data_IF_518052490394
#
_entry.id   IF_518052490394
#
_cell.length_a   1.000
_cell.length_b   1.000
_cell.length_c   1.000
_cell.angle_alpha   90.00
_cell.angle_beta   90.00
_cell.angle_gamma   90.00
#
_symmetry.space_group_name_H-M   'P 1'
#
loop_
_entity.id
_entity.type
_entity.pdbx_description
1 polymer ?
#
# COMPACT_ATOMS: atom_id res chain seq x y z
N UNK A 1 -21.63 -2.94 -4.65
CA UNK A 1 -21.38 -3.19 -3.52
C UNK A 1 -21.29 -1.89 -2.75
N UNK A 2 -21.47 -2.14 -1.77
CA UNK A 2 -22.11 -1.19 -0.35
C UNK A 2 -20.62 -0.31 -0.24
N UNK A 3 -19.40 -1.03 -0.35
CA UNK A 3 -17.97 -0.68 -0.16
C UNK A 3 -17.49 -0.29 -1.18
N UNK A 4 -17.16 0.85 -1.35
CA UNK A 4 -16.47 1.43 -3.12
C UNK A 4 -15.03 1.42 -1.61
N UNK A 5 -13.72 1.09 -2.17
CA UNK A 5 -12.68 1.41 -1.78
C UNK A 5 -12.40 2.63 -1.79
N UNK A 6 -11.57 3.78 -1.12
CA UNK A 6 -11.96 5.26 -1.59
C UNK A 6 -10.56 5.43 -1.85
N UNK A 7 -9.93 5.96 -2.65
CA UNK A 7 -8.78 6.30 -3.22
C UNK A 7 -7.99 7.76 -2.77
N UNK A 8 -6.85 8.02 -2.72
CA UNK A 8 -6.81 9.14 -2.65
C UNK A 8 -5.42 9.67 -3.80
N UNK A 9 -6.23 10.79 -4.05
CA UNK A 9 -5.29 11.44 -5.18
C UNK A 9 -3.90 12.60 -4.71
N UNK A 10 -3.29 12.64 -5.61
CA UNK A 10 -1.86 13.40 -4.75
C UNK A 10 -1.84 14.45 -6.01
N UNK A 11 -1.46 15.86 -6.25
CA UNK A 11 -1.22 16.57 -7.49
C UNK A 11 -0.25 17.40 -7.18
N UNK A 12 1.06 17.34 -7.31
CA UNK A 12 1.75 18.44 -6.70
C UNK A 12 2.32 19.36 -8.59
N UNK A 13 2.19 21.05 -7.98
CA UNK A 13 3.08 21.98 -9.29
C UNK A 13 4.41 21.13 -9.37
N UNK A 14 5.01 20.67 -10.09
CA UNK A 14 6.09 20.46 -10.88
C UNK A 14 7.28 19.14 -10.04
N UNK A 15 6.24 18.20 -9.40
CA UNK A 15 7.13 17.34 -9.14
C UNK A 15 6.76 15.35 -8.75
N UNK A 16 5.84 15.22 -9.38
CA UNK A 16 5.25 13.71 -8.98
C UNK A 16 5.61 12.93 -9.83
N UNK A 17 6.62 11.86 -8.78
CA UNK A 17 7.31 11.32 -9.94
C UNK A 17 6.24 9.73 -10.45
N UNK A 18 6.54 8.98 -11.69
CA UNK A 18 5.72 7.87 -11.71
C UNK A 18 6.76 6.37 -11.08
N UNK A 19 5.81 5.54 -10.66
CA UNK A 19 6.57 3.86 -10.57
C UNK A 19 5.80 3.40 -11.54
N UNK A 20 6.82 2.85 -12.46
CA UNK A 20 6.41 1.49 -13.35
C UNK A 20 6.70 0.36 -12.93
N UNK A 21 5.76 -0.46 -13.53
CA UNK A 21 5.66 -2.22 -12.61
C UNK A 21 6.44 -3.08 -13.75
N UNK A 22 7.44 -3.70 -13.55
CA UNK A 22 8.15 -4.28 -14.43
C UNK A 22 8.55 -5.38 -13.90
N UNK A 23 7.84 -6.49 -14.96
CA UNK A 23 8.88 -7.70 -14.74
C UNK A 23 10.09 -8.13 -15.28
N UNK A 24 10.75 -8.97 -14.40
CA UNK A 24 12.47 -9.70 -15.03
C UNK A 24 12.16 -11.06 -14.60
N UNK A 25 12.91 -11.95 -15.28
CA UNK A 25 13.01 -13.46 -15.39
C UNK A 25 14.35 -13.22 -15.58
N UNK A 26 15.41 -13.88 -14.31
CA UNK A 26 16.62 -13.70 -14.79
C UNK A 26 17.34 -14.81 -13.85
N UNK A 27 18.74 -15.05 -14.95
CA UNK A 27 19.13 -16.10 -13.44
C UNK A 27 20.34 -15.63 -13.21
N UNK A 28 21.05 -15.86 -11.61
CA UNK A 28 21.65 -15.26 -10.89
C UNK A 28 22.22 -16.18 -10.36
N UNK A 29 23.58 -16.00 -10.53
CA UNK A 29 24.53 -16.95 -9.62
C UNK A 29 24.71 -16.53 -7.88
N UNK A 30 24.61 -17.28 -7.57
CA UNK A 30 24.33 -17.27 -6.03
C UNK A 30 25.62 -17.21 -5.20
N UNK A 31 26.16 -15.66 -4.65
CA UNK A 31 26.81 -15.66 -3.62
C UNK A 31 27.52 -16.36 -2.80
N UNK A 32 28.70 -16.67 -2.24
CA UNK A 32 29.30 -17.52 -1.76
C UNK A 32 29.21 -17.52 -0.02
N UNK A 33 27.75 -16.29 -0.08
CA UNK A 33 27.49 -16.12 1.00
C UNK A 33 25.59 -16.04 1.48
N UNK A 34 25.29 -16.75 0.59
CA UNK A 34 24.16 -17.28 0.54
C UNK A 34 22.77 -16.41 0.11
N UNK A 35 23.76 -15.04 -0.42
CA UNK A 35 22.78 -14.00 -0.32
C UNK A 35 22.52 -14.18 -2.51
N UNK A 36 21.63 -13.71 -2.99
CA UNK A 36 21.91 -13.12 -4.09
C UNK A 36 21.47 -11.56 -4.18
N UNK A 37 22.44 -10.49 -4.86
CA UNK A 37 21.87 -9.34 -5.32
C UNK A 37 20.85 -9.46 -6.52
N UNK A 38 19.82 -8.85 -6.40
CA UNK A 38 18.69 -9.07 -7.94
C UNK A 38 19.21 -7.70 -8.76
N UNK A 39 20.24 -6.67 -8.51
CA UNK A 39 20.69 -5.70 -9.00
C UNK A 39 19.47 -5.18 -9.74
N UNK A 40 18.35 -4.69 -9.05
CA UNK A 40 17.51 -3.82 -9.18
C UNK A 40 16.58 -3.45 -7.92
N UNK A 41 16.48 -2.24 -7.86
CA UNK A 41 15.64 -1.71 -6.66
C UNK A 41 14.22 -1.54 -6.45
N UNK A 42 13.58 -1.42 -5.70
CA UNK A 42 12.19 -1.08 -5.21
C UNK A 42 11.46 -2.19 -5.91
N UNK A 43 12.15 -3.58 -5.22
CA UNK A 43 11.27 -4.86 -5.28
C UNK A 43 10.01 -4.79 -4.65
N UNK A 44 8.97 -5.39 -5.95
CA UNK A 44 7.61 -5.05 -5.37
C UNK A 44 7.29 -6.63 -4.80
N UNK A 45 7.14 -7.77 -5.57
CA UNK A 45 7.01 -9.35 -5.40
C UNK A 45 7.97 -10.32 -5.74
N UNK A 46 8.16 -11.16 -5.31
CA UNK A 46 9.00 -12.47 -6.01
C UNK A 46 7.60 -13.48 -6.31
N UNK A 47 7.74 -14.07 -7.58
CA UNK A 47 6.77 -14.66 -8.04
C UNK A 47 7.24 -16.24 -7.73
N UNK A 48 8.30 -16.26 -8.21
CA UNK A 48 9.00 -17.44 -8.31
C UNK A 48 10.62 -17.72 -7.99
N UNK A 49 10.95 -18.41 -7.55
CA UNK A 49 12.10 -18.70 -7.15
C UNK A 49 12.60 -20.24 -7.96
N UNK A 50 13.32 -20.58 -8.46
CA UNK A 50 13.61 -22.00 -9.63
C UNK A 50 15.25 -22.22 -9.14
N UNK A 51 15.50 -23.42 -8.94
CA UNK A 51 16.97 -24.28 -9.03
C UNK A 51 17.33 -24.24 -10.53
N UNK A 52 18.35 -23.92 -10.71
CA UNK A 52 19.31 -24.09 -11.99
C UNK A 52 18.57 -23.35 -13.12
N UNK A 53 17.04 -23.18 -13.63
CA UNK A 53 16.73 -22.94 -14.61
C UNK A 53 15.48 -22.48 -14.49
N UNK A 54 14.74 -21.99 -15.27
CA UNK A 54 13.01 -21.30 -15.87
C UNK A 54 12.32 -22.99 -15.50
N UNK A 55 12.88 -24.32 -15.81
CA UNK A 55 12.03 -25.04 -16.38
C UNK A 55 12.61 -26.28 -14.39
N UNK A 56 13.13 -25.60 -13.88
CA UNK A 56 13.98 -26.14 -12.53
C UNK A 56 12.94 -26.48 -11.25
N UNK A 57 12.98 -27.49 -10.37
CA UNK A 57 12.10 -27.68 -9.15
C UNK A 57 12.26 -25.99 -8.35
N UNK A 58 10.65 -25.51 -7.52
CA UNK A 58 10.47 -24.32 -7.25
C UNK A 58 11.03 -24.53 -5.45
N UNK A 59 11.59 -23.29 -5.50
CA UNK A 59 12.30 -23.03 -4.11
C UNK A 59 11.75 -21.67 -3.60
N UNK A 60 11.23 -20.93 -3.99
CA UNK A 60 11.18 -19.66 -3.49
C UNK A 60 10.78 -20.00 -1.62
N UNK A 61 10.12 -20.75 -1.07
CA UNK A 61 10.14 -20.72 0.13
C UNK A 61 11.33 -20.96 0.74
N UNK A 62 12.60 -21.20 0.30
CA UNK A 62 14.02 -21.40 1.17
C UNK A 62 14.36 -19.96 1.54
N UNK A 63 13.90 -19.26 0.14
CA UNK A 63 14.55 -17.66 0.77
C UNK A 63 13.75 -16.41 1.30
N UNK A 64 14.21 -15.60 1.96
CA UNK A 64 13.93 -14.21 2.77
C UNK A 64 13.79 -12.90 1.44
N UNK A 65 13.13 -12.16 1.19
CA UNK A 65 13.14 -11.11 0.10
C UNK A 65 13.47 -10.05 1.58
N UNK A 66 14.69 -9.05 0.88
CA UNK A 66 15.00 -7.88 1.25
C UNK A 66 14.55 -7.15 0.04
N UNK A 67 13.41 -6.35 -0.10
CA UNK A 67 12.85 -5.35 -1.03
C UNK A 67 14.02 -4.29 -1.54
N UNK A 68 14.69 -3.73 -0.83
CA UNK A 68 15.77 -2.77 -1.44
C UNK A 68 15.22 -1.22 -0.34
N UNK A 69 14.15 -1.26 0.08
CA UNK A 69 13.39 0.34 0.49
C UNK A 69 14.06 0.36 1.67
N UNK A 70 15.15 1.93 2.02
CA UNK A 70 15.26 1.47 3.06
C UNK A 70 15.20 3.02 4.07
N UNK A 71 15.06 3.69 5.06
CA UNK A 71 14.31 4.87 5.37
C UNK A 71 14.58 5.73 4.58
N UNK A 72 15.71 6.41 3.94
CA UNK A 72 16.07 7.39 3.29
C UNK A 72 15.72 7.35 1.78
N UNK A 73 16.54 5.77 0.90
CA UNK A 73 16.63 5.51 -0.22
C UNK A 73 15.90 4.29 -0.47
N UNK A 74 16.12 3.85 -1.66
CA UNK A 74 15.58 2.33 -2.36
C UNK A 74 17.05 1.45 -3.15
N UNK A 75 17.33 0.79 -2.33
CA UNK A 75 18.60 -0.38 -2.47
C UNK A 75 18.31 -0.97 -3.54
N UNK A 76 19.69 -1.28 -3.91
CA UNK A 76 19.25 -2.90 -4.38
C UNK A 76 18.56 -4.01 -3.53
N UNK A 77 17.52 -5.04 -3.76
CA UNK A 77 16.97 -5.87 -3.40
C UNK A 77 17.73 -7.06 -3.38
N UNK A 78 17.54 -7.64 -2.35
CA UNK A 78 18.09 -8.66 -1.97
C UNK A 78 17.56 -10.41 -1.87
N UNK A 79 18.14 -11.21 -2.22
CA UNK A 79 17.13 -13.01 -1.45
C UNK A 79 18.49 -13.32 -0.50
N UNK A 80 17.87 -13.42 0.51
CA UNK A 80 19.08 -14.63 1.41
C UNK A 80 18.00 -15.70 1.60
N UNK A 81 19.38 -16.88 1.86
CA UNK A 81 18.83 -18.27 1.81
C UNK A 81 18.26 -18.14 3.69
N UNK A 82 17.04 -18.96 3.97
CA UNK A 82 17.16 -18.87 5.17
C UNK A 82 17.54 -20.17 6.31
N UNK A 83 17.70 -19.88 6.86
CA UNK A 83 18.85 -20.61 8.13
C UNK A 83 17.91 -22.61 7.81
N UNK A 84 18.95 -23.44 7.90
CA UNK A 84 18.25 -24.72 7.65
C UNK A 84 18.08 -25.28 6.60
N UNK A 85 17.93 -24.22 5.32
CA UNK A 85 18.43 -24.96 4.40
C UNK A 85 19.81 -24.60 2.93
N UNK A 86 19.81 -25.50 2.56
CA UNK A 86 21.50 -25.67 1.67
C UNK A 86 21.12 -25.30 0.72
N UNK A 87 21.87 -24.26 0.32
CA UNK A 87 22.01 -23.45 -0.98
C UNK A 87 22.40 -23.95 -2.08
N UNK A 88 21.54 -23.79 -3.28
CA UNK A 88 21.35 -24.15 -4.76
C UNK A 88 23.61 -24.71 -4.97
N UNK A 89 23.62 -25.84 -5.62
CA UNK A 89 25.09 -26.10 -6.13
C UNK A 89 25.29 -24.86 -7.44
N UNK A 90 24.50 -24.17 -8.12
CA UNK A 90 24.28 -23.68 -9.31
C UNK A 90 23.81 -22.87 -9.59
N UNK A 91 23.04 -22.36 -10.49
CA UNK A 91 22.38 -20.88 -11.01
C UNK A 91 21.06 -21.17 -10.51
N UNK A 92 20.45 -19.67 -9.99
CA UNK A 92 18.93 -19.71 -9.38
C UNK A 92 18.52 -18.89 -10.43
N UNK A 93 17.37 -19.31 -10.83
CA UNK A 93 16.19 -18.55 -11.49
C UNK A 93 15.12 -17.81 -10.86
N UNK A 94 15.16 -16.38 -11.06
CA UNK A 94 13.94 -16.15 -10.12
C UNK A 94 13.10 -14.98 -11.17
N UNK A 95 11.67 -15.12 -11.03
CA UNK A 95 11.13 -14.08 -11.73
C UNK A 95 10.01 -13.10 -10.55
N UNK A 96 10.33 -11.84 -10.50
CA UNK A 96 10.06 -10.85 -9.87
C UNK A 96 9.85 -9.99 -10.63
N UNK A 97 8.63 -8.88 -9.96
CA UNK A 97 8.35 -7.70 -10.12
C UNK A 97 8.48 -6.37 -9.44
N UNK A 98 8.97 -5.52 -10.40
CA UNK A 98 10.09 -4.07 -9.45
C UNK A 98 9.45 -3.04 -9.88
N UNK A 99 9.40 -1.84 -9.39
CA UNK A 99 9.09 -0.87 -10.35
C UNK A 99 10.29 0.19 -10.32
N UNK A 100 10.02 0.77 -11.52
CA UNK A 100 11.07 1.35 -12.68
C UNK A 100 11.09 2.81 -12.22
N UNK A 101 11.23 3.88 -11.92
CA UNK A 101 11.15 5.48 -11.34
C UNK A 101 11.48 6.11 -12.39
N UNK A 102 10.26 6.95 -12.53
CA UNK A 102 10.83 8.54 -13.64
C UNK A 102 12.01 8.80 -13.36
N UNK A 103 12.27 9.18 -14.13
CA UNK A 103 13.84 10.38 -14.30
C UNK A 103 13.40 12.14 -13.80
N UNK A 104 12.25 12.34 -14.01
CA UNK A 104 11.32 13.32 -13.73
C UNK A 104 10.48 13.34 -12.50
N UNK A 105 10.36 14.65 -11.92
CA UNK A 105 9.77 14.77 -10.62
C UNK A 105 10.78 14.65 -9.25
N UNK A 106 10.31 15.16 -7.94
CA UNK A 106 10.90 15.26 -6.90
C UNK A 106 10.10 14.54 -6.07
N UNK A 107 9.19 13.99 -5.77
CA UNK A 107 8.73 12.98 -5.01
C UNK A 107 7.84 11.86 -5.35
N UNK A 108 7.23 10.87 -4.54
CA UNK A 108 6.51 9.75 -4.75
C UNK A 108 5.22 10.17 -4.08
N UNK A 109 3.99 9.90 -4.34
CA UNK A 109 2.70 10.04 -4.00
C UNK A 109 1.51 8.58 -4.57
N UNK A 110 0.90 8.34 -3.70
CA UNK A 110 -0.39 7.42 -4.27
C UNK A 110 -0.26 7.35 -5.53
N UNK A 111 -0.47 8.62 -6.57
CA UNK A 111 -0.49 9.16 -7.63
C UNK A 111 0.40 8.08 -8.26
N UNK A 112 1.28 7.90 -8.09
CA UNK A 112 2.81 7.84 -8.63
C UNK A 112 2.94 5.78 -9.11
N UNK A 113 1.66 5.43 -8.13
CA UNK A 113 1.66 3.94 -8.66
C UNK A 113 0.06 3.47 -9.62
N UNK A 114 -0.35 5.17 -10.26
CA UNK A 114 -1.64 4.74 -10.52
C UNK A 114 -1.46 4.11 -12.11
N UNK A 115 -2.65 3.07 -12.31
CA UNK A 115 -2.57 1.97 -13.60
C UNK A 115 -1.60 0.77 -13.35
N UNK A 116 -0.48 0.83 -12.18
CA UNK A 116 0.31 -0.47 -11.57
C UNK A 116 -0.23 -1.52 -11.02
N UNK A 117 -0.73 -0.88 -9.47
CA UNK A 117 -0.90 -1.47 -8.88
C UNK A 117 -2.14 -0.70 -8.21
N UNK A 118 -3.51 -1.77 -7.73
CA UNK A 118 -4.25 -1.08 -6.80
C UNK A 118 -3.82 -0.33 -5.70
N UNK A 119 -4.90 0.74 -5.17
CA UNK A 119 -4.29 1.67 -4.02
C UNK A 119 -4.16 0.85 -2.53
N UNK A 120 -5.08 -0.11 -2.58
CA UNK A 120 -4.81 -1.21 -1.42
C UNK A 120 -3.43 -2.02 -1.60
N UNK A 121 -2.95 -2.13 -2.51
CA UNK A 121 -2.00 -3.02 -2.65
C UNK A 121 -0.19 -2.29 -2.72
N UNK A 122 -0.55 -1.01 -2.37
CA UNK A 122 0.67 0.58 -2.73
C UNK A 122 1.68 -0.50 -1.34
N UNK A 123 3.14 -0.22 -1.78
CA UNK A 123 3.82 -0.79 -0.85
C UNK A 123 3.50 -0.33 1.12
N UNK A 124 3.70 -1.06 1.62
CA UNK A 124 4.18 -0.57 3.04
C UNK A 124 5.52 -0.58 3.65
N UNK A 125 6.26 0.45 3.72
CA UNK A 125 8.03 0.35 3.96
C UNK A 125 7.85 0.23 5.60
N UNK A 126 9.02 -0.56 6.23
CA UNK A 126 9.07 -1.18 7.41
C UNK A 126 10.56 -0.35 7.70
N UNK A 127 10.66 0.52 8.91
CA UNK A 127 11.76 1.40 9.09
C UNK A 127 12.77 0.46 10.23
N UNK A 128 13.71 0.87 10.04
CA UNK A 128 14.60 0.45 10.66
C UNK A 128 14.51 0.36 12.64
N UNK A 129 13.68 1.19 12.80
CA UNK A 129 13.26 0.98 14.29
C UNK A 129 11.92 0.86 14.58
N UNK A 130 11.65 -0.39 13.54
CA UNK A 130 10.81 -1.33 13.83
C UNK A 130 8.52 -0.97 13.13
N UNK A 131 8.89 0.47 13.50
CA UNK A 131 7.57 0.95 12.72
C UNK A 131 7.22 0.25 10.98
N UNK A 132 5.91 1.28 10.54
CA UNK A 132 5.88 1.06 9.31
C UNK A 132 5.18 2.23 8.76
N UNK A 133 5.39 2.76 7.71
CA UNK A 133 4.94 3.45 6.71
C UNK A 133 3.95 3.17 5.47
N UNK A 134 2.69 3.18 5.15
CA UNK A 134 1.76 2.97 4.27
C UNK A 134 2.35 3.74 3.38
N UNK A 135 2.75 3.88 1.85
CA UNK A 135 3.73 4.32 0.97
C UNK A 135 2.41 5.21 0.12
N UNK A 136 0.88 5.37 0.63
CA UNK A 136 -0.13 5.49 -0.20
C UNK A 136 -0.73 6.77 0.71
N UNK A 137 0.20 6.66 1.64
CA UNK A 137 -0.47 8.21 2.95
C UNK A 137 0.81 9.18 2.87
N UNK A 138 1.74 9.15 2.28
CA UNK A 138 3.12 10.26 2.33
C UNK A 138 3.59 10.85 1.13
N UNK A 139 4.15 11.50 1.33
CA UNK A 139 5.36 12.33 0.23
C UNK A 139 6.23 11.18 0.29
N UNK A 140 6.54 10.62 -0.58
CA UNK A 140 7.97 9.99 -0.54
C UNK A 140 9.10 11.16 -1.46
N UNK A 141 10.24 11.40 -0.75
CA UNK A 141 11.68 11.71 -1.22
C UNK A 141 12.77 10.89 -1.57
N UNK A 142 12.24 9.99 -1.66
CA UNK A 142 13.61 8.89 -1.63
C UNK A 142 14.02 8.91 -3.08
N UNK A 143 15.87 8.63 -2.92
CA UNK A 143 15.86 8.40 -4.62
C UNK A 143 16.02 7.14 -4.48
N UNK A 144 16.68 6.63 -5.82
CA UNK A 144 17.12 5.12 -6.44
C UNK A 144 18.66 4.97 -6.10
N UNK A 145 19.08 4.10 -5.89
CA UNK A 145 20.28 3.68 -6.61
C UNK A 145 19.71 3.09 -7.95
N UNK A 146 21.03 3.29 -8.78
CA UNK A 146 21.28 2.58 -9.88
C UNK A 146 21.18 1.22 -9.42
N UNK A 147 21.13 0.53 -11.25
CA UNK A 147 20.93 -0.83 -11.01
C UNK A 147 22.10 -1.57 -11.31
N UNK A 148 22.41 -2.68 -10.63
CA UNK A 148 23.69 -2.59 -10.24
C UNK A 148 25.00 -1.87 -9.98
N UNK A 149 24.65 -0.69 -9.42
CA UNK A 149 25.85 0.10 -9.37
C UNK A 149 25.40 0.79 -8.11
N UNK A 150 26.66 1.64 -7.05
CA UNK A 150 26.74 2.24 -6.00
C UNK A 150 25.96 3.41 -6.25
N UNK A 151 25.35 3.91 -7.23
CA UNK A 151 25.34 5.83 -7.56
C UNK A 151 23.98 5.59 -7.13
N UNK A 152 23.40 7.01 -7.19
CA UNK A 152 22.45 6.95 -7.30
C UNK A 152 21.39 8.03 -8.19
N UNK A 153 20.23 7.66 -9.04
CA UNK A 153 19.58 8.13 -10.10
C UNK A 153 18.82 8.35 -9.64
N UNK A 154 17.95 9.60 -11.24
CA UNK A 154 16.34 10.57 -11.07
C UNK A 154 17.03 11.60 -10.64
N UNK A 155 15.58 12.58 -10.75
CA UNK A 155 16.03 13.90 -10.14
C UNK A 155 15.91 14.03 -9.19
N UNK A 156 16.56 15.04 -8.47
CA UNK A 156 16.81 15.26 -7.23
C UNK A 156 18.34 14.05 -6.60
N UNK A 157 18.45 12.93 -7.64
CA UNK A 157 19.61 12.37 -7.26
C UNK A 157 21.06 12.93 -6.48
N UNK A 158 21.19 13.12 -5.32
CA UNK A 158 22.49 13.20 -4.95
C UNK A 158 23.10 12.88 -4.18
N UNK A 159 24.63 12.69 -3.99
CA UNK A 159 25.08 11.39 -3.07
C UNK A 159 24.68 10.94 -1.78
N UNK A 160 23.86 12.09 -1.19
CA UNK A 160 23.08 12.35 -0.11
C UNK A 160 21.72 12.38 -0.14
N UNK A 161 20.86 11.17 0.18
CA UNK A 161 20.02 10.52 -0.52
C UNK A 161 18.61 11.44 0.69
N UNK A 162 18.74 12.78 0.90
CA UNK A 162 18.50 13.36 1.83
C UNK A 162 17.37 14.48 1.09
N UNK A 163 16.29 15.16 1.30
CA UNK A 163 15.89 16.32 1.02
C UNK A 163 16.43 17.65 1.71
N UNK A 164 16.48 18.93 1.00
CA UNK A 164 17.09 19.71 1.38
C UNK A 164 15.94 20.23 2.18
N UNK A 165 16.79 20.28 3.78
CA UNK A 165 16.28 21.12 4.74
C UNK A 165 15.47 22.59 4.48
N UNK A 166 15.71 23.49 3.73
CA UNK A 166 15.20 24.86 3.56
C UNK A 166 14.49 24.64 2.52
N UNK A 167 14.07 23.53 1.33
CA UNK A 167 13.05 23.38 0.58
C UNK A 167 12.08 23.65 0.85
N UNK A 168 10.71 24.29 -0.22
CA UNK A 168 9.28 24.59 0.49
C UNK A 168 8.65 24.00 -1.30
N UNK A 169 7.70 22.81 -0.71
CA UNK A 169 6.94 22.30 -1.42
C UNK A 169 5.97 22.11 -1.80
N UNK A 170 5.10 22.98 -2.43
CA UNK A 170 3.48 23.21 -2.72
C UNK A 170 2.99 21.77 -3.66
N UNK A 171 1.79 21.54 -2.86
CA UNK A 171 0.98 20.39 -3.49
C UNK A 171 -0.25 20.53 -3.17
N UNK A 172 -1.18 19.95 -3.83
CA UNK A 172 -2.14 20.17 -3.95
C UNK A 172 -2.82 18.43 -3.55
N UNK A 173 -3.81 18.45 -2.88
CA UNK A 173 -4.45 16.94 -2.36
C UNK A 173 -5.98 16.80 -2.18
N UNK A 174 -6.40 16.14 -3.04
CA UNK A 174 -8.00 15.99 -3.09
C UNK A 174 -8.04 14.86 -1.77
N UNK A 175 -8.88 14.70 -0.77
CA UNK A 175 -9.10 14.11 0.08
C UNK A 175 -10.26 13.41 0.20
N UNK A 176 -11.35 12.39 0.68
CA UNK A 176 -12.54 12.22 1.18
C UNK A 176 -13.17 12.30 2.51
N UNK A 177 -14.02 12.70 3.01
CA UNK A 177 -14.39 12.99 4.05
C UNK A 177 -15.28 11.86 4.80
N UNK A 178 -15.17 11.53 5.73
CA UNK A 178 -15.63 10.13 7.06
C UNK A 178 -16.84 10.45 6.81
N UNK A 179 -18.02 9.27 6.57
CA UNK A 179 -19.32 9.40 6.61
C UNK A 179 -20.07 8.84 7.99
N UNK A 180 -20.72 8.77 8.45
CA UNK A 180 -21.86 8.12 9.19
C UNK A 180 -23.18 7.78 8.63
N UNK A 181 -23.80 6.67 9.15
CA UNK A 181 -25.02 5.89 8.88
C UNK A 181 -25.52 4.93 9.78
N UNK A 182 -26.62 4.90 9.31
CA UNK A 182 -27.68 3.94 10.03
C UNK A 182 -28.27 3.09 9.08
N UNK A 183 -28.88 1.77 9.39
CA UNK A 183 -29.25 0.68 9.24
C UNK A 183 -31.21 0.78 9.70
N UNK A 184 -32.31 0.58 9.27
CA UNK A 184 -32.77 0.28 9.75
C UNK A 184 -33.91 -0.58 9.23
N UNK A 185 -35.48 -0.61 9.59
CA UNK A 185 -36.29 -1.34 9.27
C UNK A 185 -37.61 -1.06 9.71
N UNK A 186 -38.45 -1.43 8.80
CA UNK A 186 -39.95 -0.33 8.59
C UNK A 186 -41.06 -0.95 9.09
N UNK A 187 -42.09 -1.14 9.65
CA UNK A 187 -42.78 -1.61 9.98
C UNK A 187 -43.08 -2.54 9.05
N UNK A 188 -43.56 -2.26 7.44
CA UNK A 188 -44.13 -2.48 6.33
C UNK A 188 -42.86 -4.03 5.91
N UNK A 189 -42.05 -3.81 6.85
CA UNK A 189 -40.47 -4.47 6.28
C UNK A 189 -39.30 -4.68 5.75
N UNK A 190 -40.02 -3.09 4.89
CA UNK A 190 -38.33 -2.85 4.10
C UNK A 190 -37.46 -2.46 4.47
N UNK A 191 -36.01 -2.48 4.30
CA UNK A 191 -34.54 -2.31 4.64
C UNK A 191 -34.05 -0.85 4.02
N UNK A 192 -34.26 0.03 4.87
CA UNK A 192 -33.05 1.32 4.63
C UNK A 192 -32.12 1.47 5.10
N UNK A 193 -31.28 1.96 4.57
CA UNK A 193 -29.92 2.80 4.93
C UNK A 193 -29.80 4.33 4.86
N UNK A 194 -29.31 5.08 5.94
CA UNK A 194 -29.73 6.13 5.94
C UNK A 194 -28.14 7.17 6.25
N UNK A 195 -27.50 7.59 4.83
CA UNK A 195 -26.32 8.32 5.11
C UNK A 195 -26.39 9.63 5.94
N UNK A 196 -25.49 9.95 6.95
CA UNK A 196 -25.40 11.50 6.54
C UNK A 196 -24.29 12.44 6.11
N UNK A 197 -24.07 13.76 6.13
CA UNK A 197 -23.46 14.11 5.68
C UNK A 197 -21.73 14.12 5.72
N UNK A 198 -21.31 13.93 4.35
CA UNK A 198 -19.53 13.54 4.60
C UNK A 198 -18.88 14.74 5.32
N UNK A 199 -18.26 14.33 6.60
CA UNK A 199 -17.70 15.47 7.22
C UNK A 199 -16.24 15.29 7.70
N UNK A 200 -15.45 15.82 8.10
CA UNK A 200 -14.70 15.89 9.31
C UNK A 200 -14.98 15.07 10.42
N UNK A 201 -15.71 15.19 11.00
CA UNK A 201 -16.31 14.96 12.13
C UNK A 201 -17.74 14.52 12.01
N UNK A 202 -18.22 13.57 11.22
CA UNK A 202 -19.74 12.99 10.62
C UNK A 202 -20.39 12.83 11.69
N UNK A 203 -21.42 13.48 11.42
CA UNK A 203 -22.81 12.83 12.57
C UNK A 203 -23.99 11.92 12.09
N UNK A 204 -24.78 11.14 13.07
CA UNK A 204 -25.50 10.47 12.46
C UNK A 204 -26.58 10.77 11.55
N UNK A 205 -26.85 10.41 10.20
CA UNK A 205 -28.64 11.31 10.55
C UNK A 205 -29.57 11.11 11.17
N UNK A 206 -30.69 11.98 11.39
CA UNK A 206 -31.74 11.87 11.80
C UNK A 206 -32.18 10.64 11.06
N UNK A 207 -33.31 10.22 11.69
CA UNK A 207 -34.02 9.03 10.99
C UNK A 207 -35.72 9.65 10.72
N UNK A 208 -36.12 9.33 9.44
CA UNK A 208 -37.35 9.93 9.35
C UNK A 208 -38.36 9.06 10.39
N UNK A 209 -39.17 9.97 11.26
CA UNK A 209 -40.24 9.22 12.19
C UNK A 209 -39.66 9.15 13.14
N UNK A 210 -38.40 9.73 13.48
CA UNK A 210 -37.95 9.22 14.85
C UNK A 210 -39.06 9.24 16.06
N UNK A 211 -39.27 8.47 16.44
CA UNK A 211 -40.10 8.34 17.78
C UNK A 211 -41.56 8.40 17.26
N UNK A 212 -42.08 7.54 16.56
CA UNK A 212 -43.58 7.43 15.75
C UNK A 212 -43.11 5.50 15.83
N UNK A 213 -42.62 5.14 15.58
CA UNK A 213 -42.58 3.81 16.07
C UNK A 213 -42.59 2.95 14.68
N UNK A 214 -42.59 3.61 13.72
CA UNK A 214 -42.37 3.39 12.18
C UNK A 214 -41.28 2.27 11.73
N UNK A 215 -40.39 3.06 12.19
CA UNK A 215 -38.95 2.34 11.93
C UNK A 215 -37.97 2.43 13.11
N UNK A 216 -37.41 0.88 12.79
CA UNK A 216 -36.58 0.15 13.84
C UNK A 216 -34.97 0.66 13.72
N UNK A 217 -34.39 1.06 14.01
CA UNK A 217 -32.81 1.26 14.15
C UNK A 217 -31.87 -0.04 14.44
N UNK A 218 -31.29 -0.67 13.20
CA UNK A 218 -30.40 -2.24 13.10
C UNK A 218 -29.62 -1.79 13.62
N UNK A 219 -28.64 -1.16 13.10
CA UNK A 219 -27.14 -1.05 13.23
C UNK A 219 -26.92 1.20 13.17
N UNK A 220 -25.77 1.02 13.43
CA UNK A 220 -25.14 2.41 13.62
C UNK A 220 -23.91 1.81 12.79
N UNK A 221 -23.16 2.45 11.65
CA UNK A 221 -22.14 3.00 11.08
C UNK A 221 -21.27 3.35 10.90
N UNK A 222 -19.97 3.71 10.89
CA UNK A 222 -18.58 4.55 10.37
C UNK A 222 -17.99 3.85 9.53
N UNK A 223 -18.24 5.19 8.45
CA UNK A 223 -16.74 4.71 7.25
C UNK A 223 -15.71 5.82 7.16
N UNK A 224 -14.62 5.19 7.74
CA UNK A 224 -13.31 6.37 7.66
C UNK A 224 -13.18 6.49 6.11
N UNK A 225 -12.43 7.77 6.18
CA UNK A 225 -11.51 7.78 5.02
C UNK A 225 -10.86 6.92 4.35
N UNK A 226 -10.52 6.85 2.95
CA UNK A 226 -9.31 5.78 2.94
C UNK A 226 -9.12 4.14 3.02
N UNK A 227 -10.63 4.05 3.14
CA UNK A 227 -10.75 2.43 3.99
C UNK A 227 -10.07 1.59 2.62
N UNK A 228 -9.50 1.05 3.11
CA UNK A 228 -9.01 -0.69 2.07
C UNK A 228 -9.84 -1.72 2.14
N UNK A 229 -10.29 -1.94 3.44
CA UNK A 229 -11.16 -3.25 3.75
C UNK A 229 -12.22 -2.89 4.21
N UNK A 230 -13.37 -3.93 4.25
CA UNK A 230 -14.82 -3.91 4.61
C UNK A 230 -14.54 -3.63 6.42
N UNK A 231 -13.65 -4.60 6.70
CA UNK A 231 -12.93 -4.88 8.51
C UNK A 231 -12.82 -3.13 9.33
N UNK A 232 -12.43 -2.09 8.02
CA UNK A 232 -11.94 -0.83 8.89
C UNK A 232 -13.17 -0.20 9.08
N UNK A 233 -14.39 -0.47 8.40
CA UNK A 233 -15.27 -0.30 9.02
C UNK A 233 -16.13 0.06 10.68
N UNK A 234 -16.37 0.50 11.29
CA UNK A 234 -17.03 0.29 12.70
C UNK A 234 -18.44 -0.03 12.15
N UNK A 235 -19.12 -1.21 12.61
CA UNK A 235 -20.39 -1.44 12.88
C UNK A 235 -21.33 -1.45 13.97
N UNK A 236 -21.81 -1.49 14.44
CA UNK A 236 -22.16 -1.68 16.06
C UNK A 236 -24.19 -1.67 15.85
N UNK A 237 -24.36 -3.09 16.32
CA UNK A 237 -25.66 -3.11 16.47
C UNK A 237 -26.59 -2.68 17.61
N UNK A 238 -27.62 -2.34 17.19
CA UNK A 238 -28.38 -1.63 18.02
C UNK A 238 -29.06 -3.34 18.91
N UNK A 239 -29.01 -3.01 20.64
CA UNK A 239 -30.16 -3.95 20.98
C UNK A 239 -31.53 -3.43 21.45
N UNK A 240 -32.35 -4.08 20.28
CA UNK A 240 -33.86 -3.39 20.57
C UNK A 240 -34.54 -4.13 21.37
N UNK A 241 -34.21 -4.84 21.99
CA UNK A 241 -34.88 -5.78 23.01
C UNK A 241 -35.56 -5.26 24.21
N UNK A 242 -37.11 -5.34 24.01
CA UNK A 242 -37.68 -5.16 25.31
C UNK A 242 -37.63 -5.79 26.24
N UNK A 243 -36.91 -5.35 27.74
CA UNK A 243 -37.15 -5.60 28.64
C UNK A 243 -38.26 -6.26 29.29
N UNK A 244 -39.63 -6.84 29.40
CA UNK A 244 -40.69 -7.55 29.65
C UNK A 244 -40.40 -7.26 31.42
N UNK A 245 -40.68 -6.57 32.12
CA UNK A 245 -40.84 -6.85 33.35
C UNK A 245 -42.35 -7.58 33.82
#
# INVERSE_FOLDING_TARGET
SFLTYQTKTTSAAGGNKTKTKTNAKTTFTPASNDVISLAKADIYVINEIRDGSAAGPVITGRYTLDNGQRDNFYDTGTLTLKPGFTAPSGNVYVDFDFFVHSSSGDFFTAKSYDGQVDYKDIPTHRKADGSSINLRDVLDFRSRKADAADNFTGTGAINIPLPRNTETISFSQTFYLGIKGRVCISREGWWGVFFGEAATDPVYPALPGEGTGDIMEIAKFQIFPYMVNDKDMILEYMDNRRYTM
#
